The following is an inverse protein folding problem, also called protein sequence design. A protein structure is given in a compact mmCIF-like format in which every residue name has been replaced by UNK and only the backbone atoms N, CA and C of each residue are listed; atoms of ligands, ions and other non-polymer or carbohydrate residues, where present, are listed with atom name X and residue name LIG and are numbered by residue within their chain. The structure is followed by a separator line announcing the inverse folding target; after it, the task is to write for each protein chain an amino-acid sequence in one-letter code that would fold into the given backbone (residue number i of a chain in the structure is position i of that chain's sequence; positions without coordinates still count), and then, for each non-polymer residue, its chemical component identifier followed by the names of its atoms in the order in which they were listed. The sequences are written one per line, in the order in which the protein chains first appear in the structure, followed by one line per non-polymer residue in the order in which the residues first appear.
data_IF_083447159656
#
_entry.id   IF_083447159656
#
_cell.length_a   1.000
_cell.length_b   1.000
_cell.length_c   1.000
_cell.angle_alpha   90.00
_cell.angle_beta   90.00
_cell.angle_gamma   90.00
#
_symmetry.space_group_name_H-M   'P 1'
#
loop_
_entity.id
_entity.type
_entity.pdbx_description
1 polymer ?
#
# COMPACT_ATOMS: atom_id res chain seq x y z
N UNK A 1 -1.43 2.31 -7.52
CA UNK A 1 -1.86 1.97 -6.17
C UNK A 1 -1.50 0.49 -5.64
N UNK A 2 -1.54 0.66 -4.26
CA UNK A 2 -1.66 -0.26 -3.27
C UNK A 2 -3.18 -1.30 -3.09
N UNK A 3 -3.37 -2.49 -3.55
CA UNK A 3 -4.31 -2.57 -2.45
C UNK A 3 -4.13 -3.81 -2.11
N UNK A 4 -4.89 -4.24 -1.12
CA UNK A 4 -4.94 -5.18 0.12
C UNK A 4 -6.46 -6.07 0.25
N UNK A 5 -6.89 -7.42 -0.22
CA UNK A 5 -8.09 -8.16 -0.26
C UNK A 5 -8.45 -8.48 0.50
N UNK A 6 -9.59 -9.40 0.83
CA UNK A 6 -9.96 -10.18 2.28
C UNK A 6 -9.30 -11.01 2.51
N UNK A 7 -8.47 -11.57 1.84
CA UNK A 7 -7.56 -12.35 2.22
C UNK A 7 -5.97 -12.07 2.74
N UNK A 8 -5.78 -11.17 2.70
CA UNK A 8 -5.12 -10.34 3.03
C UNK A 8 -3.69 -10.18 2.40
N UNK A 9 -4.08 -10.27 0.81
CA UNK A 9 -2.77 -10.50 -0.30
C UNK A 9 -2.82 -9.26 -0.92
N UNK A 10 -1.72 -8.42 -0.95
CA UNK A 10 -1.20 -7.09 -1.96
C UNK A 10 -0.89 -7.15 -2.84
N UNK A 11 -1.54 -6.36 -3.87
CA UNK A 11 -1.00 -6.40 -4.68
C UNK A 11 -1.07 -4.36 -5.09
N UNK A 12 0.10 -4.22 -5.94
CA UNK A 12 0.84 -3.37 -6.48
C UNK A 12 -0.05 -3.07 -7.92
N UNK A 13 -0.91 -2.31 -8.21
CA UNK A 13 -1.13 -1.73 -9.32
C UNK A 13 -2.47 -3.50 -9.45
N UNK A 14 -2.04 -3.95 -10.51
CA UNK A 14 -2.45 -5.35 -11.00
C UNK A 14 -1.94 -6.35 -10.48
N UNK A 15 -0.99 -6.45 -10.17
CA UNK A 15 0.15 -7.36 -9.78
C UNK A 15 0.24 -7.54 -8.35
N UNK A 16 0.26 -9.03 -7.62
CA UNK A 16 0.23 -9.65 -6.41
C UNK A 16 1.91 -8.88 -5.99
N UNK A 17 2.33 -8.63 -4.99
CA UNK A 17 3.06 -8.52 -4.45
C UNK A 17 3.53 -8.68 -3.10
N UNK A 18 5.01 -9.42 -2.31
CA UNK A 18 5.11 -9.82 -0.74
C UNK A 18 5.64 -8.44 -0.41
N UNK A 19 5.40 -8.27 0.53
CA UNK A 19 5.70 -6.83 1.30
C UNK A 19 7.52 -6.83 1.41
N UNK A 20 8.00 -7.67 1.02
CA UNK A 20 9.08 -7.37 0.84
C UNK A 20 9.31 -7.03 -0.82
N UNK A 21 8.46 -7.22 -1.69
CA UNK A 21 9.20 -6.47 -2.88
C UNK A 21 8.27 -5.91 -3.41
N UNK A 22 6.98 -5.45 -2.11
CA UNK A 22 6.52 -3.48 -2.43
C UNK A 22 7.51 -2.65 -1.58
N UNK A 23 8.01 -3.32 -0.78
CA UNK A 23 9.28 -1.92 -0.41
C UNK A 23 10.10 -1.84 -1.41
N UNK A 24 10.54 -3.05 -1.98
CA UNK A 24 11.68 -2.48 -3.43
C UNK A 24 11.20 -1.86 -4.08
N UNK A 25 10.29 -2.05 -4.59
CA UNK A 25 9.25 -1.45 -5.67
C UNK A 25 9.12 0.05 -5.45
N UNK A 26 8.85 0.26 -4.31
CA UNK A 26 8.47 1.97 -3.71
C UNK A 26 9.98 2.50 -3.11
N UNK A 27 10.72 1.93 -2.85
CA UNK A 27 11.82 2.32 -2.97
C UNK A 27 12.55 2.88 -3.87
N UNK A 28 12.70 2.13 -4.77
CA UNK A 28 12.48 2.72 -6.56
C UNK A 28 11.87 3.38 -6.97
N UNK A 29 10.83 3.86 -6.69
CA UNK A 29 9.88 5.05 -7.26
C UNK A 29 10.04 6.38 -6.32
N UNK A 30 10.47 5.69 -5.29
CA UNK A 30 10.58 7.18 -4.59
C UNK A 30 12.17 7.80 -4.65
N UNK A 31 13.49 6.94 -5.76
CA UNK A 31 14.46 7.45 -5.48
C UNK A 31 14.22 8.07 -7.03
N UNK A 32 13.40 7.59 -7.98
CA UNK A 32 12.91 8.22 -8.84
C UNK A 32 12.24 9.74 -8.89
N UNK A 33 11.33 9.61 -8.01
CA UNK A 33 10.62 10.85 -7.64
C UNK A 33 10.06 11.07 -5.81
N UNK A 34 10.59 11.62 -5.16
CA UNK A 34 10.60 11.19 -3.88
C UNK A 34 9.19 11.83 -3.82
N UNK A 35 8.73 12.82 -4.38
CA UNK A 35 6.92 13.09 -3.52
C UNK A 35 5.77 12.49 -4.48
N UNK A 36 5.71 11.30 -4.81
CA UNK A 36 5.24 11.01 -5.53
C UNK A 36 4.02 10.12 -4.84
N UNK A 37 2.74 9.98 -5.30
CA UNK A 37 1.75 10.23 -4.43
C UNK A 37 1.66 8.42 -4.46
N UNK A 38 1.41 7.91 -2.77
CA UNK A 38 0.58 6.83 -2.86
C UNK A 38 -0.66 6.47 -2.28
N UNK A 39 -1.58 5.70 -2.87
CA UNK A 39 -3.07 5.31 -2.76
C UNK A 39 -3.14 3.78 -2.12
N UNK A 40 -3.55 3.94 -0.72
CA UNK A 40 -3.65 2.10 -0.32
C UNK A 40 -5.45 2.40 -0.21
N UNK A 41 -5.28 1.04 -0.81
CA UNK A 41 -7.05 0.95 -0.99
C UNK A 41 -7.39 -0.39 -0.30
N UNK A 42 -8.18 -0.78 0.68
CA UNK A 42 -8.51 -1.84 1.67
C UNK A 42 -9.77 -2.34 0.93
N UNK A 43 -10.40 -3.53 0.93
CA UNK A 43 -11.01 -4.14 0.50
C UNK A 43 -12.42 -4.13 1.73
N UNK A 44 -13.71 -3.95 1.57
CA UNK A 44 -14.39 -3.46 2.64
C UNK A 44 -14.55 -5.01 4.19
N UNK A 45 -14.31 -5.64 3.37
CA UNK A 45 -13.65 -7.15 4.65
C UNK A 45 -12.08 -7.27 4.44
N UNK A 46 -11.40 -6.67 4.35
CA UNK A 46 -10.05 -6.50 4.57
C UNK A 46 -9.86 -6.37 5.98
N UNK A 47 -8.45 -7.90 5.97
CA UNK A 47 -7.72 -7.62 7.48
C UNK A 47 -6.81 -6.38 8.04
N UNK A 48 -7.65 -5.61 9.27
CA UNK A 48 -7.18 -4.37 9.23
C UNK A 48 -5.46 -4.35 9.49
N UNK A 49 -5.67 -5.81 10.32
CA UNK A 49 -4.10 -5.95 10.43
C UNK A 49 -2.77 -5.72 9.33
N UNK A 50 -3.33 -6.19 7.74
CA UNK A 50 -2.72 -5.73 6.64
C UNK A 50 -2.41 -4.67 6.26
N UNK A 51 -3.48 -3.63 6.58
CA UNK A 51 -3.31 -2.44 6.15
C UNK A 51 -2.49 -2.02 6.78
N UNK A 52 -2.37 -1.71 8.29
CA UNK A 52 -1.49 -1.48 9.01
C UNK A 52 0.01 -1.51 8.85
N UNK A 53 -0.42 -2.80 8.31
CA UNK A 53 1.39 -3.55 7.78
C UNK A 53 2.46 -2.54 6.66
N UNK A 54 1.19 -2.16 5.73
CA UNK A 54 1.36 -1.56 4.50
C UNK A 54 1.50 -0.51 5.00
N UNK A 55 1.06 0.67 5.72
CA UNK A 55 0.81 1.65 5.99
C UNK A 55 2.17 2.04 6.93
N UNK A 56 2.62 1.17 7.66
CA UNK A 56 3.97 1.12 8.67
C UNK A 56 4.85 1.20 7.50
N UNK A 57 5.04 0.54 6.74
CA UNK A 57 6.20 0.24 5.33
C UNK A 57 6.15 1.56 4.81
N UNK A 58 5.19 2.02 4.46
CA UNK A 58 5.34 3.42 3.98
C UNK A 58 5.53 4.29 4.96
N UNK A 59 5.43 4.25 5.67
CA UNK A 59 5.96 5.24 7.05
C UNK A 59 7.71 5.40 7.32
N UNK A 60 7.76 4.16 6.86
CA UNK A 60 9.38 3.43 7.29
C UNK A 60 10.31 4.51 6.13
N UNK A 61 9.28 4.55 4.79
CA UNK A 61 10.39 4.90 3.34
C UNK A 61 10.40 6.31 3.47
N UNK A 62 9.04 6.88 4.68
CA UNK A 62 9.03 8.38 4.58
C UNK A 62 8.67 8.64 3.38
N UNK A 63 7.52 8.10 2.59
CA UNK A 63 6.60 8.48 1.77
C UNK A 63 5.48 9.64 2.49
N UNK A 64 5.73 10.92 1.89
CA UNK A 64 4.68 11.70 2.90
C UNK A 64 3.47 12.26 1.81
N UNK A 65 2.81 11.64 0.67
CA UNK A 65 2.13 11.70 -0.04
C UNK A 65 0.93 10.37 -0.06
N UNK A 66 0.57 9.88 0.82
CA UNK A 66 0.12 8.56 1.30
C UNK A 66 -1.51 9.24 1.17
N UNK A 67 -2.54 8.65 0.45
CA UNK A 67 -3.86 8.39 0.66
C UNK A 67 -4.40 7.00 0.91
N UNK A 68 -5.46 7.17 2.07
CA UNK A 68 -6.39 5.99 1.95
C UNK A 68 -7.62 5.53 2.30
N UNK A 69 -7.54 4.70 0.87
CA UNK A 69 -9.19 4.02 0.72
C UNK A 69 -9.58 3.36 1.28
N UNK A 70 -10.81 3.36 2.03
CA UNK A 70 -11.66 2.26 2.16
C UNK A 70 -12.67 1.51 1.41
N UNK A 71 -12.47 0.33 0.92
CA UNK A 71 -13.98 -0.10 0.34
C UNK A 71 -14.96 -0.25 1.43
N UNK A 72 -15.42 0.92 2.32
CA UNK A 72 -16.21 0.49 3.08
C UNK A 72 -17.39 1.67 2.46
N UNK A 73 -18.92 1.24 2.97
CA UNK A 73 -20.03 1.94 2.21
C UNK A 73 -20.56 2.11 3.83
N UNK A 74 -21.19 2.99 3.69
CA UNK A 74 -21.59 4.12 4.90
C UNK A 74 -22.81 3.58 4.99
#
# INVERSE_FOLDING_TARGET
AISVNDAGQVFLDAYPVTLPELEDRLRTEKALNPDFPVVVRGDATVQYQKVIEVLDLLRRLELSQVGLVTGKPT
#
